data_IF_372380354377
#
_entry.id   IF_372380354377
#
_cell.length_a   1.000
_cell.length_b   1.000
_cell.length_c   1.000
_cell.angle_alpha   90.00
_cell.angle_beta   90.00
_cell.angle_gamma   90.00
#
_symmetry.space_group_name_H-M   'P 1'
#
loop_
_entity.id
_entity.type
_entity.pdbx_description
1 polymer ?
#
# COMPACT_ATOMS: atom_id res chain seq x y z
N UNK A 1 -12.86 0.12 -11.10
CA UNK A 1 -12.42 1.19 -12.63
C UNK A 1 -11.96 -0.21 -14.24
N UNK A 2 -12.94 0.21 -14.80
CA UNK A 2 -12.64 -0.61 -16.03
C UNK A 2 -11.39 -0.70 -16.41
N UNK A 3 -10.33 -0.54 -16.32
CA UNK A 3 -9.03 -0.61 -16.90
C UNK A 3 -8.16 -1.83 -15.72
N UNK A 4 -8.69 -1.96 -14.82
CA UNK A 4 -8.29 -2.68 -13.68
C UNK A 4 -8.36 -4.50 -14.15
N UNK A 5 -7.10 -5.13 -14.61
CA UNK A 5 -7.54 -6.19 -14.73
C UNK A 5 -7.13 -7.60 -14.26
N UNK A 6 -6.63 -7.11 -13.20
CA UNK A 6 -6.05 -8.10 -11.79
C UNK A 6 -5.64 -7.17 -10.66
N UNK A 7 -6.29 -7.81 -9.38
CA UNK A 7 -6.05 -7.24 -7.82
C UNK A 7 -5.29 -8.55 -7.33
N UNK A 8 -4.02 -8.48 -7.07
CA UNK A 8 -3.55 -9.58 -5.99
C UNK A 8 -3.12 -8.82 -4.85
N UNK A 9 -4.11 -9.09 -3.55
CA UNK A 9 -4.26 -9.21 -2.65
C UNK A 9 -3.40 -9.93 -1.44
N UNK A 10 -2.68 -9.27 -0.57
CA UNK A 10 -1.32 -9.93 0.05
C UNK A 10 -1.68 -9.52 1.33
N UNK A 11 -2.53 -10.34 2.10
CA UNK A 11 -2.77 -9.93 3.93
C UNK A 11 -2.58 -11.83 4.61
N UNK A 12 -1.44 -11.37 5.46
CA UNK A 12 -0.99 -12.11 6.71
C UNK A 12 -1.86 -13.04 7.30
N UNK A 13 -2.87 -12.72 7.37
CA UNK A 13 -4.14 -13.07 8.81
C UNK A 13 -5.24 -13.45 7.78
N UNK A 14 -4.91 -14.60 7.62
CA UNK A 14 -6.79 -15.56 6.55
C UNK A 14 -7.81 -15.60 7.40
N UNK A 15 -7.46 -14.96 9.00
CA UNK A 15 -8.43 -15.11 9.87
C UNK A 15 -9.61 -13.41 8.99
N UNK A 16 -8.51 -12.62 9.01
CA UNK A 16 -9.19 -10.99 8.41
C UNK A 16 -9.76 -11.24 6.80
N UNK A 17 -8.83 -12.06 6.20
CA UNK A 17 -9.54 -12.48 4.59
C UNK A 17 -10.91 -12.81 4.98
N UNK A 18 -11.41 -14.01 5.66
CA UNK A 18 -12.48 -14.33 6.29
C UNK A 18 -13.61 -13.12 6.92
N UNK A 19 -13.15 -12.58 7.52
CA UNK A 19 -13.98 -11.63 7.95
C UNK A 19 -14.34 -10.64 7.05
N UNK A 20 -13.44 -10.08 6.44
CA UNK A 20 -13.66 -9.13 5.14
C UNK A 20 -14.31 -9.58 4.27
N UNK A 21 -14.76 -11.03 4.00
CA UNK A 21 -15.51 -11.62 3.03
C UNK A 21 -16.88 -12.12 3.64
N UNK A 22 -17.05 -12.30 5.18
CA UNK A 22 -18.19 -12.65 5.86
C UNK A 22 -19.17 -11.96 6.53
N UNK A 23 -18.42 -11.00 7.37
CA UNK A 23 -19.02 -9.76 8.54
C UNK A 23 -19.93 -9.06 7.55
N UNK A 24 -21.01 -8.47 7.65
CA UNK A 24 -21.97 -8.11 6.81
C UNK A 24 -21.68 -6.32 6.57
N UNK A 25 -20.66 -5.78 7.89
CA UNK A 25 -20.38 -4.67 7.07
C UNK A 25 -19.31 -4.45 6.94
N UNK A 26 -18.15 -5.19 7.06
CA UNK A 26 -17.09 -5.28 6.03
C UNK A 26 -17.47 -5.91 4.63
N UNK A 27 -18.24 -6.43 4.46
CA UNK A 27 -18.86 -6.66 2.98
C UNK A 27 -19.22 -5.74 2.33
N UNK A 28 -20.12 -4.92 2.98
CA UNK A 28 -21.03 -3.53 2.63
C UNK A 28 -19.94 -2.28 2.40
N UNK A 29 -18.39 -2.70 3.29
CA UNK A 29 -17.98 -1.44 3.28
C UNK A 29 -17.01 -2.32 1.59
N UNK A 30 -16.51 -3.30 1.58
CA UNK A 30 -15.86 -3.82 0.26
C UNK A 30 -16.69 -3.65 -0.80
N UNK A 31 -18.04 -3.66 -0.97
CA UNK A 31 -18.85 -3.93 -2.02
C UNK A 31 -18.76 -5.59 -2.34
N UNK A 32 -18.56 -6.19 -1.65
CA UNK A 32 -18.67 -7.40 -1.95
C UNK A 32 -17.58 -8.08 -2.66
N UNK A 33 -16.62 -6.88 -2.94
CA UNK A 33 -15.37 -7.78 -3.81
C UNK A 33 -14.86 -8.68 -3.27
N UNK A 34 -15.10 -9.36 -2.21
CA UNK A 34 -14.32 -10.67 -1.79
C UNK A 34 -15.01 -11.68 -2.17
N UNK A 35 -16.43 -11.46 -2.56
CA UNK A 35 -17.64 -12.89 -2.68
C UNK A 35 -17.88 -12.70 -4.22
N UNK A 36 -16.93 -12.06 -5.25
CA UNK A 36 -17.13 -12.54 -6.58
C UNK A 36 -16.70 -14.07 -6.87
N UNK A 37 -17.13 -14.30 -7.91
CA UNK A 37 -16.69 -15.88 -8.32
C UNK A 37 -15.28 -15.71 -9.26
N UNK A 38 -14.89 -14.06 -9.21
CA UNK A 38 -13.45 -14.05 -10.06
C UNK A 38 -12.50 -13.96 -8.82
N UNK A 39 -12.74 -14.22 -7.46
CA UNK A 39 -12.01 -14.17 -6.52
C UNK A 39 -11.83 -15.58 -6.31
N UNK A 40 -9.95 -15.88 -6.09
CA UNK A 40 -8.96 -17.12 -5.72
C UNK A 40 -8.50 -17.33 -4.57
N UNK A 41 -8.60 -17.71 -4.07
CA UNK A 41 -7.61 -18.05 -2.64
C UNK A 41 -6.14 -18.68 -2.94
N UNK A 42 -5.46 -18.44 -2.59
CA UNK A 42 -3.56 -19.02 -2.79
C UNK A 42 -3.28 -18.85 -1.38
N UNK A 43 -3.22 -20.13 -0.78
CA UNK A 43 -2.45 -20.29 0.28
C UNK A 43 -1.07 -20.07 0.71
N UNK A 44 -0.50 -20.19 -0.37
CA UNK A 44 1.31 -20.62 -0.44
C UNK A 44 1.63 -20.19 -1.81
N UNK A 45 2.63 -19.71 -1.84
CA UNK A 45 3.24 -19.69 -3.36
C UNK A 45 3.71 -20.93 -3.79
N UNK A 46 3.91 -21.26 -5.08
CA UNK A 46 4.72 -22.90 -5.71
C UNK A 46 3.31 -23.24 -5.72
N UNK A 47 2.12 -23.62 -4.79
CA UNK A 47 1.03 -24.27 -5.24
C UNK A 47 0.65 -24.54 -6.23
N UNK A 48 0.14 -25.54 -7.08
CA UNK A 48 -0.75 -25.71 -8.19
C UNK A 48 -1.54 -24.91 -8.92
N UNK A 49 -2.33 -24.63 -9.92
CA UNK A 49 -3.63 -24.19 -10.11
C UNK A 49 -4.79 -25.30 -9.68
N UNK A 50 -3.90 -26.69 -9.14
CA UNK A 50 -5.21 -27.71 -8.99
C UNK A 50 -5.57 -27.20 -7.27
N UNK A 51 -4.54 -26.56 -6.71
CA UNK A 51 -4.25 -26.54 -5.05
C UNK A 51 -5.35 -25.33 -5.05
N UNK A 52 -5.47 -24.46 -5.95
CA UNK A 52 -6.30 -23.31 -5.71
C UNK A 52 -7.94 -22.85 -4.59
N UNK A 53 -7.99 -23.06 -3.27
CA UNK A 53 -9.33 -23.02 -2.71
C UNK A 53 -9.75 -21.47 -3.03
N UNK A 54 -10.64 -22.02 -3.83
CA UNK A 54 -12.30 -21.29 -4.50
C UNK A 54 -12.59 -20.73 -2.79
N UNK A 55 -13.00 -19.41 -2.57
CA UNK A 55 -13.76 -19.20 -1.31
C UNK A 55 -15.54 -19.26 -1.13
N UNK A 56 -15.62 -20.66 -0.48
CA UNK A 56 -16.94 -20.89 -0.72
C UNK A 56 -18.01 -19.77 0.25
N UNK A 57 -18.36 -19.51 -0.97
CA UNK A 57 -19.60 -18.43 -0.82
C UNK A 57 -20.60 -18.91 0.61
N UNK A 58 -21.01 -17.72 1.65
CA UNK A 58 -21.33 -18.33 2.67
C UNK A 58 -23.19 -18.34 1.68
N UNK A 59 -23.52 -19.47 2.13
CA UNK A 59 -24.84 -19.78 1.14
C UNK A 59 -26.21 -18.81 1.88
N UNK A 60 -25.85 -17.85 2.15
CA UNK A 60 -26.76 -17.02 3.08
C UNK A 60 -26.46 -15.52 2.65
N UNK A 61 -25.67 -14.81 1.88
CA UNK A 61 -25.58 -13.45 1.86
C UNK A 61 -26.79 -12.95 0.76
N UNK A 62 -27.76 -11.94 0.82
CA UNK A 62 -28.73 -11.87 -0.33
C UNK A 62 -27.75 -10.96 -1.31
N UNK A 63 -28.35 -11.14 -2.27
CA UNK A 63 -28.11 -10.36 -3.92
C UNK A 63 -27.83 -8.86 -3.49
N UNK A 64 -28.60 -8.43 -2.76
CA UNK A 64 -28.70 -7.24 -2.58
C UNK A 64 -27.61 -6.67 -1.93
N UNK A 65 -26.80 -7.67 -1.04
CA UNK A 65 -25.45 -6.24 -0.41
C UNK A 65 -23.88 -6.46 -1.82
N UNK A 66 -24.59 -7.07 -2.91
CA UNK A 66 -23.31 -6.56 -4.12
C UNK A 66 -23.74 -5.51 -4.93
N UNK A 67 -22.57 -4.94 -5.11
CA UNK A 67 -22.79 -3.72 -5.70
C UNK A 67 -23.21 -4.12 -7.23
N UNK A 68 -24.11 -3.93 -7.29
CA UNK A 68 -24.01 -3.75 -9.19
C UNK A 68 -23.06 -3.18 -9.54
N UNK A 69 -21.99 -2.74 -9.28
CA UNK A 69 -20.51 -1.86 -9.87
C UNK A 69 -19.53 -2.86 -9.89
N UNK A 70 -20.02 -4.64 -9.39
CA UNK A 70 -18.86 -5.32 -10.34
C UNK A 70 -18.13 -5.60 -11.45
N UNK A 71 -17.22 -5.23 -11.34
CA UNK A 71 -16.14 -4.34 -13.02
C UNK A 71 -15.94 -5.95 -13.57
N UNK A 72 -16.74 -6.16 -14.69
CA UNK A 72 -16.73 -7.46 -15.15
C UNK A 72 -15.53 -8.07 -15.63
N UNK A 73 -14.02 -7.60 -15.17
CA UNK A 73 -13.04 -8.07 -15.81
C UNK A 73 -11.91 -8.21 -14.65
N UNK A 74 -12.24 -7.45 -13.80
CA UNK A 74 -10.92 -7.77 -12.55
C UNK A 74 -10.81 -9.12 -12.09
N UNK A 75 -9.96 -9.47 -12.02
CA UNK A 75 -9.38 -10.52 -11.17
C UNK A 75 -8.66 -10.75 -9.76
N UNK A 76 -9.11 -10.73 -8.89
CA UNK A 76 -8.81 -10.96 -7.60
C UNK A 76 -8.56 -12.02 -7.01
N UNK A 77 -7.09 -12.30 -6.58
CA UNK A 77 -6.26 -13.28 -6.24
C UNK A 77 -5.99 -12.76 -4.87
N UNK A 78 -6.33 -13.69 -3.87
CA UNK A 78 -6.21 -13.38 -2.32
C UNK A 78 -4.83 -14.27 -1.65
N UNK A 79 -4.01 -14.05 -1.13
CA UNK A 79 -2.46 -14.67 -0.81
C UNK A 79 -2.75 -13.88 0.48
N UNK A 80 -2.90 -15.69 1.76
CA UNK A 80 -2.50 -15.63 3.46
C UNK A 80 -0.87 -15.75 3.17
N UNK A 81 -0.34 -14.24 2.66
CA UNK A 81 1.19 -15.02 3.41
C UNK A 81 1.76 -13.54 3.88
N UNK A 82 2.98 -13.71 4.23
CA UNK A 82 4.32 -12.62 4.69
C UNK A 82 4.33 -12.01 2.85
N UNK A 83 4.41 -10.63 3.38
CA UNK A 83 4.58 -9.83 2.58
C UNK A 83 5.76 -10.09 1.72
N UNK A 84 6.97 -10.05 2.87
CA UNK A 84 8.24 -10.42 2.52
C UNK A 84 8.43 -11.52 1.99
N UNK A 85 7.39 -12.80 2.01
CA UNK A 85 6.97 -13.83 1.06
C UNK A 85 6.89 -13.49 -0.31
N UNK A 86 5.71 -12.94 -0.50
CA UNK A 86 5.32 -12.60 -1.75
C UNK A 86 6.58 -11.70 -2.78
N UNK A 87 6.97 -11.01 -2.01
CA UNK A 87 7.62 -9.97 -3.23
C UNK A 87 8.95 -10.58 -3.42
N UNK A 88 9.47 -12.01 -2.72
CA UNK A 88 10.31 -13.04 -3.55
C UNK A 88 10.12 -13.53 -4.65
N UNK A 89 8.85 -14.00 -4.83
CA UNK A 89 7.98 -14.46 -5.82
C UNK A 89 8.15 -13.44 -7.09
N UNK A 90 8.18 -13.63 -8.29
CA UNK A 90 8.25 -12.89 -9.47
C UNK A 90 6.43 -12.79 -9.85
N UNK A 91 5.67 -12.42 -8.94
CA UNK A 91 4.07 -12.14 -9.41
C UNK A 91 4.09 -11.04 -10.33
N UNK A 92 4.67 -10.20 -10.37
CA UNK A 92 4.44 -9.05 -11.71
C UNK A 92 4.77 -9.22 -13.14
N UNK A 93 4.07 -8.21 -13.77
CA UNK A 93 4.70 -6.58 -13.30
C UNK A 93 3.16 -6.33 -13.14
N UNK A 94 3.47 -5.30 -11.79
CA UNK A 94 2.25 -4.88 -11.63
C UNK A 94 2.26 -2.95 -11.78
N UNK A 95 1.15 -2.45 -12.40
CA UNK A 95 1.04 -0.91 -12.70
C UNK A 95 1.22 -0.02 -11.29
N UNK A 96 0.14 -0.63 -10.48
CA UNK A 96 0.30 0.07 -9.17
C UNK A 96 0.51 -1.16 -7.75
N UNK A 97 1.10 -0.65 -6.91
CA UNK A 97 1.48 -1.35 -5.60
C UNK A 97 1.17 -0.24 -4.41
N UNK A 98 -0.31 -0.92 -3.58
CA UNK A 98 -0.42 -0.65 -2.62
C UNK A 98 -0.15 -0.82 -1.23
N UNK A 99 0.72 -0.71 -0.35
CA UNK A 99 1.67 -0.86 0.68
C UNK A 99 1.26 -0.08 2.09
N UNK A 100 -0.08 -0.73 2.62
CA UNK A 100 -0.82 -0.42 4.10
C UNK A 100 -0.36 -1.73 5.16
N UNK A 101 1.27 -1.47 5.64
CA UNK A 101 1.70 -1.86 6.90
C UNK A 101 1.65 -1.94 7.91
N UNK A 102 1.31 -2.06 8.80
CA UNK A 102 1.12 -1.66 10.42
C UNK A 102 2.45 -1.34 10.77
N UNK A 103 2.33 -0.54 11.90
CA UNK A 103 3.73 0.41 11.93
C UNK A 103 5.30 -0.38 12.80
N UNK A 104 6.11 -0.24 12.14
CA UNK A 104 7.39 -1.02 12.49
C UNK A 104 7.77 -1.10 13.55
N UNK A 105 6.98 -1.74 15.01
CA UNK A 105 6.90 -1.92 16.08
C UNK A 105 8.01 -3.80 16.84
N UNK A 106 8.54 -4.17 15.71
CA UNK A 106 8.71 -5.54 15.60
C UNK A 106 9.79 -5.85 14.57
N UNK A 107 10.76 -6.49 14.84
CA UNK A 107 11.93 -6.90 13.73
C UNK A 107 11.21 -8.00 13.13
N UNK A 108 9.74 -8.18 12.99
CA UNK A 108 9.03 -8.81 11.86
C UNK A 108 7.68 -7.69 11.25
N UNK A 109 8.13 -7.00 11.37
CA UNK A 109 7.54 -5.84 10.90
C UNK A 109 8.32 -4.87 10.28
N UNK A 110 9.83 -4.43 10.91
CA UNK A 110 10.17 -3.08 10.43
C UNK A 110 11.45 -4.06 9.30
N UNK A 111 11.50 -5.16 9.12
CA UNK A 111 11.86 -6.00 7.70
C UNK A 111 10.66 -5.79 6.54
N UNK A 112 9.43 -5.41 6.43
CA UNK A 112 8.93 -4.84 5.25
C UNK A 112 9.05 -3.53 4.95
N UNK A 113 9.77 -2.25 5.73
CA UNK A 113 10.22 -1.04 5.44
C UNK A 113 11.92 -1.19 5.44
N UNK A 114 12.46 -2.43 4.74
CA UNK A 114 13.92 -2.58 4.53
C UNK A 114 14.67 -2.17 3.71
N UNK A 115 15.54 -2.18 2.84
CA UNK A 115 16.16 -1.79 1.53
C UNK A 115 16.05 -2.83 0.71
N UNK A 116 16.40 -4.08 1.04
CA UNK A 116 15.68 -5.70 0.79
C UNK A 116 14.57 -5.75 0.35
N UNK A 117 13.60 -5.14 1.19
CA UNK A 117 12.18 -5.68 0.84
C UNK A 117 11.97 -4.40 -0.32
N UNK A 118 12.40 -3.53 -0.39
CA UNK A 118 11.61 -2.42 -1.44
C UNK A 118 12.73 -2.96 -3.10
N UNK A 119 14.15 -3.46 -2.77
CA UNK A 119 14.57 -3.50 -3.98
C UNK A 119 13.87 -4.63 -4.57
N UNK A 120 13.27 -5.76 -4.01
CA UNK A 120 12.88 -6.40 -4.31
C UNK A 120 11.34 -6.24 -5.07
N UNK A 121 10.67 -5.36 -4.34
CA UNK A 121 9.87 -4.51 -5.00
C UNK A 121 9.54 -3.89 -6.22
N UNK A 122 10.81 -3.27 -6.34
CA UNK A 122 10.87 -2.63 -7.71
C UNK A 122 10.95 -3.65 -8.44
N UNK A 123 11.48 -5.15 -8.45
CA UNK A 123 11.17 -5.73 -9.76
C UNK A 123 9.74 -6.44 -9.52
N UNK A 124 9.26 -6.29 -9.30
CA UNK A 124 7.82 -6.47 -9.60
C UNK A 124 6.99 -5.38 -10.39
N UNK A 125 7.91 -3.96 -10.55
CA UNK A 125 7.07 -2.92 -11.12
C UNK A 125 6.81 -3.05 -12.75
N UNK A 126 6.09 -2.49 -12.94
CA UNK A 126 5.95 -2.62 -15.04
C UNK A 126 6.65 -0.98 -15.20
N UNK A 127 6.39 -0.91 -16.25
CA UNK A 127 7.10 0.50 -16.99
C UNK A 127 6.28 1.45 -16.54
N UNK A 128 6.78 2.85 -16.07
CA UNK A 128 5.74 2.96 -15.24
C UNK A 128 5.00 2.97 -13.96
N UNK A 129 4.78 1.75 -13.60
CA UNK A 129 4.51 1.42 -12.32
C UNK A 129 4.77 2.22 -11.03
N UNK A 130 3.95 2.58 -10.44
CA UNK A 130 4.17 3.47 -9.05
C UNK A 130 3.15 2.59 -7.77
N UNK A 131 4.20 3.05 -6.54
CA UNK A 131 4.01 2.50 -5.45
C UNK A 131 3.10 3.68 -4.25
N UNK A 132 2.36 3.30 -3.80
CA UNK A 132 1.88 4.38 -2.89
C UNK A 132 2.19 3.19 -1.48
N UNK A 133 2.97 4.24 -0.50
CA UNK A 133 3.42 3.32 0.47
C UNK A 133 3.01 4.07 2.03
N UNK A 134 2.08 3.57 2.63
CA UNK A 134 2.10 3.67 4.14
C UNK A 134 3.56 3.87 4.94
N UNK A 135 4.02 5.11 5.40
CA UNK A 135 4.69 5.96 6.31
C UNK A 135 4.64 6.41 7.42
N UNK A 136 3.37 6.41 7.99
CA UNK A 136 3.61 6.40 9.14
C UNK A 136 2.82 8.19 9.45
N UNK A 137 2.92 8.69 10.74
CA UNK A 137 2.86 10.10 10.60
C UNK A 137 3.71 10.96 10.82
N UNK A 138 4.05 11.99 9.80
CA UNK A 138 5.14 12.86 9.38
C UNK A 138 5.33 14.07 10.62
N UNK A 139 4.24 13.87 11.60
CA UNK A 139 4.32 14.70 12.85
C UNK A 139 4.64 14.03 13.75
N UNK A 140 4.01 13.03 14.14
CA UNK A 140 4.30 12.11 15.05
C UNK A 140 5.31 11.29 15.86
N UNK A 141 5.40 10.75 14.33
CA UNK A 141 6.84 9.81 14.12
C UNK A 141 7.38 10.36 12.69
N UNK A 142 7.91 11.26 12.84
CA UNK A 142 8.74 12.37 11.67
C UNK A 142 10.07 11.60 11.31
N UNK A 143 11.11 11.20 12.13
CA UNK A 143 11.82 10.18 12.01
C UNK A 143 11.62 8.80 10.78
N UNK A 144 11.03 8.26 11.28
CA UNK A 144 10.09 6.66 10.60
C UNK A 144 9.64 7.40 9.29
N UNK A 145 8.75 8.29 9.32
CA UNK A 145 8.24 9.12 7.47
C UNK A 145 9.68 9.06 6.81
N UNK A 146 10.94 9.92 7.71
CA UNK A 146 12.24 10.47 6.44
C UNK A 146 12.42 8.96 6.50
N UNK A 147 12.37 7.78 7.22
CA UNK A 147 13.44 6.90 7.28
C UNK A 147 12.98 5.86 6.15
N UNK A 148 11.71 5.84 6.15
CA UNK A 148 10.98 4.93 5.10
C UNK A 148 11.36 5.64 3.82
N UNK A 149 11.44 6.73 3.60
CA UNK A 149 11.63 7.39 2.49
C UNK A 149 12.96 7.49 1.70
N UNK A 150 13.75 7.78 2.66
CA UNK A 150 15.30 7.62 2.44
C UNK A 150 15.53 5.96 2.16
N UNK A 151 14.91 5.21 2.51
CA UNK A 151 15.09 4.10 2.19
C UNK A 151 14.35 3.12 0.99
N UNK A 152 13.31 4.43 0.74
CA UNK A 152 12.44 3.43 -1.02
C UNK A 152 14.03 4.61 -1.68
N UNK A 153 14.24 5.81 -1.50
CA UNK A 153 15.17 6.01 -2.07
C UNK A 153 17.04 5.54 -2.67
N UNK A 154 16.85 5.21 -1.59
CA UNK A 154 18.51 4.15 -1.66
C UNK A 154 17.97 2.95 -2.02
N UNK A 155 16.94 2.27 -2.15
CA UNK A 155 16.74 1.11 -3.09
C UNK A 155 16.63 1.61 -4.53
N UNK A 156 16.75 2.67 -5.00
CA UNK A 156 16.41 2.97 -6.31
C UNK A 156 14.94 3.55 -6.86
N UNK A 157 14.31 3.97 -6.06
CA UNK A 157 12.60 4.90 -6.69
C UNK A 157 13.11 6.43 -6.40
N UNK A 158 12.10 7.08 -7.09
CA UNK A 158 12.11 8.38 -6.72
C UNK A 158 10.90 8.46 -5.95
N UNK A 159 11.21 9.32 -4.90
CA UNK A 159 10.14 9.23 -3.78
C UNK A 159 9.34 10.64 -3.39
N UNK A 160 8.31 10.34 -3.57
CA UNK A 160 7.58 11.82 -3.49
C UNK A 160 6.70 12.19 -2.02
N UNK A 161 6.91 12.59 -0.73
CA UNK A 161 6.35 12.46 0.51
C UNK A 161 5.08 13.12 0.23
N UNK A 162 4.03 12.07 0.78
CA UNK A 162 2.67 13.25 0.65
C UNK A 162 2.11 12.87 1.95
N UNK A 163 0.55 13.91 2.35
CA UNK A 163 0.10 13.70 3.96
C UNK A 163 -1.35 13.95 3.64
N UNK A 164 -2.14 13.80 5.01
CA UNK A 164 -3.02 13.97 4.87
C UNK A 164 -3.94 13.47 6.16
N UNK A 165 -4.55 14.58 6.46
CA UNK A 165 -5.14 14.66 8.03
C UNK A 165 -6.62 13.25 7.74
N UNK A 166 -6.43 12.16 8.92
CA UNK A 166 -7.22 11.04 8.38
C UNK A 166 -7.75 11.33 10.21
N UNK A 167 -9.15 11.41 10.39
CA UNK A 167 -10.09 11.90 11.66
C UNK A 167 -9.73 11.10 12.74
N UNK A 168 -9.18 10.20 12.30
CA UNK A 168 -8.98 9.30 13.92
C UNK A 168 -7.79 8.65 13.90
N UNK A 169 -7.30 9.50 13.27
CA UNK A 169 -5.09 9.60 13.71
C UNK A 169 -4.70 10.82 13.30
N UNK A 170 -5.31 11.98 12.80
CA UNK A 170 -4.55 13.19 12.70
C UNK A 170 -4.16 12.95 11.50
N UNK A 171 -2.68 13.72 11.48
CA UNK A 171 -1.91 13.70 10.53
C UNK A 171 -0.88 12.63 9.86
N UNK A 172 -1.16 11.91 8.64
CA UNK A 172 -0.99 10.61 8.60
C UNK A 172 0.14 10.97 7.04
N UNK A 173 0.89 9.83 6.84
CA UNK A 173 1.81 10.41 5.86
C UNK A 173 1.99 9.14 5.06
N UNK A 174 2.18 9.14 3.35
CA UNK A 174 2.64 8.60 2.49
C UNK A 174 3.76 8.49 2.01
N UNK A 175 4.39 8.09 1.11
CA UNK A 175 5.17 8.27 0.15
C UNK A 175 5.18 7.72 -1.33
N UNK A 176 4.90 8.24 -2.18
CA UNK A 176 4.86 8.06 -3.69
C UNK A 176 5.80 7.54 -4.47
N UNK A 177 6.33 6.68 -5.06
CA UNK A 177 7.33 6.18 -5.78
C UNK A 177 7.28 4.99 -6.39
N UNK A 178 8.48 5.51 -7.68
CA UNK A 178 8.22 5.21 -8.92
C UNK A 178 10.12 5.26 -8.89
N UNK A 179 10.26 4.24 -10.68
CA UNK A 179 11.51 4.06 -11.24
C UNK A 179 11.89 4.67 -12.42
N UNK A 180 11.02 5.31 -12.75
CA UNK A 180 10.43 6.37 -14.42
C UNK A 180 11.89 7.43 -14.35
N UNK A 181 12.08 7.94 -15.10
CA UNK A 181 12.67 9.15 -15.19
C UNK A 181 11.90 10.83 -14.59
N UNK A 182 10.61 10.79 -14.45
CA UNK A 182 10.21 12.12 -14.11
C UNK A 182 10.37 12.27 -13.21
N UNK A 183 10.80 13.87 -12.56
CA UNK A 183 11.66 13.72 -11.48
C UNK A 183 10.32 14.06 -10.31
N UNK A 184 10.98 13.96 -9.24
CA UNK A 184 10.09 14.32 -7.84
C UNK A 184 9.66 15.56 -8.22
N UNK A 185 10.28 17.10 -8.17
CA UNK A 185 9.55 18.06 -8.91
C UNK A 185 8.97 18.06 -9.86
N UNK A 186 8.67 17.48 -10.81
CA UNK A 186 8.00 17.52 -12.20
C UNK A 186 6.67 16.62 -11.63
N UNK A 187 6.68 15.45 -11.10
CA UNK A 187 5.46 14.84 -10.56
C UNK A 187 4.42 15.64 -9.20
N UNK A 188 5.85 16.34 -8.76
CA UNK A 188 4.95 17.93 -7.46
C UNK A 188 3.83 18.68 -8.22
N UNK A 189 4.90 19.14 -9.42
CA UNK A 189 4.18 19.96 -10.20
C UNK A 189 2.73 19.86 -10.74
N UNK A 190 2.75 18.08 -11.47
CA UNK A 190 2.09 17.54 -12.11
C UNK A 190 0.53 17.32 -11.11
N UNK A 191 0.99 17.31 -9.69
CA UNK A 191 -0.25 16.89 -8.92
C UNK A 191 -0.67 18.43 -8.48
N UNK A 192 0.25 19.47 -8.23
CA UNK A 192 -0.02 20.89 -7.90
C UNK A 192 -1.05 21.37 -9.03
N UNK A 193 -0.92 21.42 -9.87
CA UNK A 193 -1.44 21.55 -11.36
C UNK A 193 -2.89 20.95 -12.01
N UNK A 194 -2.85 19.62 -11.28
CA UNK A 194 -4.04 19.08 -11.83
C UNK A 194 -5.33 19.67 -11.88
N UNK A 195 -6.12 19.56 -12.63
CA UNK A 195 -7.32 20.27 -12.74
C UNK A 195 -8.18 19.69 -12.78
N UNK A 196 -8.19 18.25 -12.50
CA UNK A 196 -9.60 17.49 -12.26
C UNK A 196 -9.21 15.77 -12.51
N UNK A 197 -9.70 15.20 -11.14
CA UNK A 197 -9.67 13.76 -10.84
C UNK A 197 -10.56 13.02 -12.10
N UNK A 198 -9.69 12.30 -12.76
CA UNK A 198 -9.73 11.78 -13.80
C UNK A 198 -11.57 10.47 -13.15
N UNK A 199 -11.96 10.64 -11.86
CA UNK A 199 -12.56 9.43 -11.04
C UNK A 199 -13.90 10.06 -10.17
N UNK A 200 -15.08 9.20 -9.96
CA UNK A 200 -15.52 10.08 -9.37
C UNK A 200 -14.99 9.56 -7.52
N UNK A 201 -14.73 10.53 -6.75
CA UNK A 201 -14.36 10.36 -5.28
C UNK A 201 -15.90 11.14 -4.85
N UNK A 202 -15.85 10.91 -3.43
CA UNK A 202 -16.74 11.41 -2.48
C UNK A 202 -16.05 12.21 -1.74
N UNK A 203 -14.67 12.23 -1.57
CA UNK A 203 -14.03 12.99 -0.44
C UNK A 203 -12.59 13.97 -1.06
N UNK A 204 -12.05 13.37 -2.03
CA UNK A 204 -11.10 13.73 -2.96
C UNK A 204 -10.88 14.83 -3.82
N UNK A 205 -10.80 16.25 -3.56
CA UNK A 205 -10.63 17.26 -4.66
C UNK A 205 -9.06 17.25 -5.08
N UNK A 206 -9.42 17.86 -5.85
CA UNK A 206 -7.23 18.84 -6.92
C UNK A 206 -7.21 19.61 -5.62
N UNK A 207 -7.85 20.45 -4.89
CA UNK A 207 -7.14 21.04 -3.97
C UNK A 207 -6.73 20.16 -2.51
N UNK A 208 -7.06 19.44 -2.53
CA UNK A 208 -6.54 18.34 -1.68
C UNK A 208 -5.31 17.50 -2.12
N UNK A 209 -5.11 17.24 -3.50
CA UNK A 209 -4.50 16.56 -4.16
C UNK A 209 -3.34 17.71 -3.85
N UNK A 210 -3.27 18.70 -4.52
CA UNK A 210 -2.15 19.61 -4.40
C UNK A 210 -1.62 20.24 -2.84
N UNK A 211 -2.28 20.21 -2.23
CA UNK A 211 -1.83 20.83 -0.75
C UNK A 211 -1.08 19.35 -0.10
N UNK A 212 -1.69 18.52 -0.38
CA UNK A 212 -0.90 17.08 0.32
C UNK A 212 0.68 16.90 0.54
N UNK A 213 1.30 17.57 -0.73
CA UNK A 213 2.39 17.70 -0.60
C UNK A 213 3.37 18.79 -0.13
N UNK A 214 2.71 19.69 0.09
CA UNK A 214 3.05 20.89 0.99
C UNK A 214 3.49 20.30 2.66
N UNK A 215 5.01 20.76 2.87
CA UNK A 215 5.30 21.01 3.80
C UNK A 215 6.38 22.03 4.46
N UNK A 216 5.95 21.94 5.89
CA UNK A 216 6.69 23.48 6.67
C UNK A 216 7.97 22.69 6.20
N UNK A 217 8.99 24.12 6.03
CA UNK A 217 10.49 24.58 5.77
C UNK A 217 11.81 23.49 6.56
N UNK A 218 12.21 23.07 6.26
CA UNK A 218 13.44 22.02 6.83
C UNK A 218 12.24 20.68 7.04
N UNK A 219 11.19 20.59 6.82
CA UNK A 219 10.58 19.25 7.62
C UNK A 219 10.85 18.01 7.30
N UNK A 220 11.26 18.21 5.52
CA UNK A 220 11.64 16.99 5.05
C UNK A 220 13.19 16.42 4.91
N UNK A 221 14.12 17.14 5.66
CA UNK A 221 15.38 17.43 6.27
C UNK A 221 15.82 15.55 6.62
N UNK A 222 16.21 14.88 6.35
CA UNK A 222 17.06 13.67 6.37
C UNK A 222 18.09 13.52 6.49
N UNK A 223 19.28 14.70 6.47
CA UNK A 223 20.57 13.89 6.38
C UNK A 223 21.02 13.42 7.33
N UNK A 224 20.36 13.71 9.07
CA UNK A 224 20.75 12.46 9.57
C UNK A 224 20.58 11.33 10.14
N UNK A 225 19.09 11.33 9.18
CA UNK A 225 18.31 9.79 8.78
C UNK A 225 19.39 8.63 8.31
N UNK A 226 19.14 7.37 9.06
CA UNK A 226 19.65 5.99 8.39
C UNK A 226 18.61 5.37 7.84
N UNK A 227 18.93 4.87 6.66
CA UNK A 227 18.49 3.58 6.22
C UNK A 227 18.10 2.17 6.74
N UNK A 228 16.81 1.65 6.24
CA UNK A 228 16.42 0.77 7.36
C UNK A 228 16.90 -0.93 6.76
N UNK A 229 17.76 -1.47 6.91
CA UNK A 229 18.05 -2.49 6.54
C UNK A 229 17.73 -3.81 6.98
N UNK A 230 17.32 -5.23 6.62
CA UNK A 230 17.02 -6.20 7.34
C UNK A 230 17.76 -6.37 8.44
N UNK A 231 19.34 -6.53 8.07
CA UNK A 231 19.91 -7.07 9.65
C UNK A 231 20.29 -5.49 10.62
N UNK A 232 20.11 -4.49 10.10
CA UNK A 232 19.70 -3.32 10.50
C UNK A 232 18.75 -2.68 10.81
N UNK A 233 17.72 -2.73 11.44
CA UNK A 233 16.45 -2.69 11.62
C UNK A 233 16.03 -0.84 12.55
N UNK A 234 17.16 -0.41 12.08
CA UNK A 234 17.25 1.65 12.44
C UNK A 234 15.81 1.81 12.65
N UNK A 235 15.24 1.92 12.16
CA UNK A 235 13.25 2.14 12.13
C UNK A 235 13.25 1.86 13.59
N UNK A 236 13.07 0.81 14.04
CA UNK A 236 12.76 0.70 15.21
C UNK A 236 13.22 1.00 16.64
N UNK A 237 14.53 1.55 16.25
CA UNK A 237 14.85 3.22 17.17
C UNK A 237 14.79 4.14 17.10
N UNK A 238 13.93 4.60 15.91
CA UNK A 238 12.94 5.83 15.21
C UNK A 238 11.43 5.32 16.11
N UNK A 239 11.20 4.31 16.16
CA UNK A 239 9.93 3.85 16.49
C UNK A 239 9.46 4.08 18.15
N UNK A 240 10.71 3.65 18.82
CA UNK A 240 11.03 3.83 20.85
C UNK A 240 11.15 4.98 20.81
N UNK A 241 11.64 6.04 19.66
CA UNK A 241 11.93 7.46 20.26
C UNK A 241 10.66 8.51 20.05
N UNK A 242 9.79 7.72 19.31
CA UNK A 242 8.17 9.00 18.82
C UNK A 242 7.65 8.55 20.09
N UNK A 243 7.42 7.57 21.15
CA UNK A 243 6.46 6.91 21.80
C UNK A 243 7.50 7.79 23.28
N UNK A 244 8.26 8.38 23.52
CA UNK A 244 8.86 8.86 24.80
C UNK A 244 9.04 9.82 24.49
N UNK A 245 8.43 10.89 23.95
CA UNK A 245 8.00 12.38 24.08
C UNK A 245 6.35 12.21 24.40
#
# INVERSE_FOLDING_TARGET
>A
YEAVRRVDLVEIDPAMTDLAATHPDLVRLNGGALLDDRVTLRPALGVSEGEIRTVSRPSKLAPSLLSDTVYPQARVRVYNLDADLFVRSLQGPYDLVIIDFPDPKSVGTAKLYSLDFYRRLARQLGPGGLVAAQSTSPYHSREMFLCIGKTLRAAGFRALPYRQNVPSFGEWGWHLAWLHETGESDMKENLETLTSIGVPTGYLTTALVSNATAFGKRWLDDAHIEINTKFRPTILQYHRQSWRN
#
